data_IF_069029682006
#
_entry.id   IF_069029682006
#
_cell.length_a   1.000
_cell.length_b   1.000
_cell.length_c   1.000
_cell.angle_alpha   90.00
_cell.angle_beta   90.00
_cell.angle_gamma   90.00
#
_symmetry.space_group_name_H-M   'P 1'
#
loop_
_entity.id
_entity.type
_entity.pdbx_description
1 polymer ?
#
# COMPACT_ATOMS: atom_id res chain seq x y z
N UNK A 1 4.49 -2.50 27.88
CA UNK A 1 3.64 -2.20 28.08
C UNK A 1 3.29 -1.95 26.38
N UNK A 2 1.82 -2.58 26.00
CA UNK A 2 1.51 -2.39 24.80
C UNK A 2 0.41 -1.21 24.75
N UNK A 3 0.24 -0.18 24.36
CA UNK A 3 -0.78 1.04 23.82
C UNK A 3 -1.89 0.36 22.35
N UNK A 4 -2.63 1.23 22.36
CA UNK A 4 -3.18 1.55 20.84
C UNK A 4 -3.41 3.03 20.79
N UNK A 5 -3.34 3.76 19.24
CA UNK A 5 -3.06 5.10 19.07
C UNK A 5 -5.19 4.69 19.21
N UNK A 6 -5.67 6.51 19.43
CA UNK A 6 -6.75 6.79 19.41
C UNK A 6 -7.31 6.52 17.84
N UNK A 7 -7.97 6.00 17.24
CA UNK A 7 -8.50 6.10 15.55
C UNK A 7 -9.18 7.03 15.60
N UNK A 8 -10.10 7.96 16.35
CA UNK A 8 -10.14 9.20 15.92
C UNK A 8 -9.40 10.21 15.70
N UNK A 9 -8.54 10.35 16.42
CA UNK A 9 -7.13 11.09 16.27
C UNK A 9 -6.32 10.68 15.07
N UNK A 10 -5.74 9.04 15.03
CA UNK A 10 -5.16 8.78 13.92
C UNK A 10 -6.17 9.09 12.62
N UNK A 11 -7.54 9.75 12.02
CA UNK A 11 -8.47 9.74 11.11
C UNK A 11 -8.16 11.13 10.80
N UNK A 12 -8.04 12.42 11.70
CA UNK A 12 -7.73 13.41 11.92
C UNK A 12 -6.23 14.14 11.04
N UNK A 13 -5.16 13.16 11.09
CA UNK A 13 -4.02 13.45 10.43
C UNK A 13 -3.89 12.54 9.23
N UNK A 14 -3.21 14.11 8.24
CA UNK A 14 -3.18 13.63 6.56
C UNK A 14 -1.73 12.39 6.89
N UNK A 15 -1.70 12.01 5.41
CA UNK A 15 -0.24 11.63 5.10
C UNK A 15 0.97 12.54 4.77
N UNK A 16 1.54 11.65 5.02
CA UNK A 16 3.47 12.13 5.76
C UNK A 16 3.93 12.05 6.78
N UNK A 17 4.88 12.49 7.47
CA UNK A 17 5.55 11.80 8.49
C UNK A 17 4.97 12.42 9.89
N UNK A 18 4.97 11.91 10.58
CA UNK A 18 3.99 12.21 12.10
C UNK A 18 5.11 11.98 13.27
N UNK A 19 5.36 12.91 14.24
CA UNK A 19 5.95 12.40 15.47
C UNK A 19 5.23 11.88 16.08
N UNK A 20 5.52 10.88 16.90
CA UNK A 20 4.04 9.75 17.80
C UNK A 20 5.22 10.18 19.47
N UNK A 21 4.82 10.77 20.35
CA UNK A 21 5.28 10.73 21.34
C UNK A 21 4.66 10.17 22.60
N UNK A 22 5.21 9.27 23.22
CA UNK A 22 5.33 8.67 24.40
C UNK A 22 5.79 9.38 26.11
N UNK A 23 4.58 9.97 26.47
CA UNK A 23 4.88 10.74 27.83
C UNK A 23 4.97 9.51 28.90
N UNK A 24 5.95 9.84 29.98
CA UNK A 24 5.83 9.24 31.07
C UNK A 24 6.00 10.35 32.77
N UNK A 25 4.83 9.94 33.59
CA UNK A 25 4.70 10.96 34.78
C UNK A 25 5.25 10.37 35.81
N UNK A 26 5.77 10.88 36.87
CA UNK A 26 5.95 10.08 38.42
C UNK A 26 4.97 10.77 39.09
N UNK A 27 4.52 10.21 40.31
CA UNK A 27 3.60 10.53 41.37
C UNK A 27 3.76 12.11 42.23
N UNK A 28 5.09 12.54 41.67
CA UNK A 28 6.03 13.42 42.38
C UNK A 28 5.75 14.83 40.98
N UNK A 29 5.15 14.51 40.39
CA UNK A 29 4.95 15.29 38.80
C UNK A 29 5.94 15.57 38.00
N UNK A 30 6.89 14.75 38.00
CA UNK A 30 8.13 14.55 37.37
C UNK A 30 7.37 14.12 35.69
N UNK A 31 7.56 14.68 34.68
CA UNK A 31 7.25 13.92 33.27
C UNK A 31 8.71 13.79 32.81
N UNK A 32 8.57 13.03 31.16
CA UNK A 32 9.62 12.92 30.37
C UNK A 32 8.72 12.12 29.50
N UNK A 33 9.69 12.54 28.17
CA UNK A 33 8.88 11.58 26.77
C UNK A 33 10.25 10.99 26.22
N UNK A 34 9.26 10.47 25.07
CA UNK A 34 10.33 9.67 24.15
C UNK A 34 9.30 10.38 23.28
N UNK A 35 10.20 10.00 21.56
CA UNK A 35 9.75 10.38 20.38
C UNK A 35 10.27 9.43 19.17
N UNK A 36 8.92 9.12 18.32
CA UNK A 36 9.36 8.19 16.96
C UNK A 36 8.61 8.86 15.78
N UNK A 37 9.45 9.03 15.11
CA UNK A 37 9.20 9.50 13.23
C UNK A 37 8.27 8.49 12.54
N UNK A 38 6.62 8.49 12.63
CA UNK A 38 6.00 7.62 11.69
C UNK A 38 5.53 8.23 10.41
N UNK A 39 5.69 6.81 9.33
CA UNK A 39 4.62 8.25 8.13
C UNK A 39 3.72 7.58 7.90
N UNK A 40 2.59 8.19 7.78
CA UNK A 40 1.10 8.00 7.68
C UNK A 40 1.09 7.95 6.07
N UNK A 41 0.31 6.81 5.56
CA UNK A 41 0.41 7.03 4.27
C UNK A 41 -1.43 6.40 4.10
N UNK A 42 -2.31 7.05 3.33
CA UNK A 42 -3.54 6.61 3.34
C UNK A 42 -3.98 6.94 1.82
N UNK A 43 -3.20 7.77 0.89
CA UNK A 43 -3.23 7.82 -0.45
C UNK A 43 -3.26 6.39 -1.00
N UNK A 44 -4.53 6.50 -1.60
CA UNK A 44 -5.15 5.38 -2.69
C UNK A 44 -4.44 5.07 -3.69
N UNK A 45 -3.73 3.79 -4.31
CA UNK A 45 -3.18 4.18 -5.73
C UNK A 45 -4.16 4.34 -6.92
N UNK A 46 -4.17 5.26 -7.86
CA UNK A 46 -4.99 5.36 -8.71
C UNK A 46 -4.41 4.37 -10.36
N UNK A 47 -5.02 2.98 -10.64
CA UNK A 47 -4.97 2.07 -11.47
C UNK A 47 -5.59 2.41 -12.82
N UNK A 48 -4.69 2.69 -13.90
CA UNK A 48 -5.44 2.48 -14.99
C UNK A 48 -4.78 1.20 -15.71
N UNK A 49 -5.82 0.36 -16.78
CA UNK A 49 -5.21 -0.89 -17.43
C UNK A 49 -5.02 -0.31 -18.87
N UNK A 50 -4.37 0.11 -19.16
CA UNK A 50 -3.48 0.42 -20.61
C UNK A 50 -3.75 -0.43 -21.59
N UNK A 51 -3.65 -2.19 -21.19
CA UNK A 51 -3.63 -3.07 -22.12
C UNK A 51 -4.05 -4.36 -21.10
N UNK A 52 -4.61 -5.36 -21.59
CA UNK A 52 -5.17 -5.94 -22.54
C UNK A 52 -6.55 -4.78 -22.54
N UNK A 53 -7.20 -4.78 -23.46
CA UNK A 53 -8.30 -3.62 -23.20
C UNK A 53 -9.73 -5.20 -22.72
N UNK A 54 -10.64 -4.30 -22.47
CA UNK A 54 -11.87 -4.87 -21.72
C UNK A 54 -12.91 -5.75 -22.98
N UNK A 55 -12.93 -7.59 -22.90
CA UNK A 55 -13.24 -8.50 -24.53
C UNK A 55 -12.19 -8.36 -25.55
N UNK A 56 -10.80 -7.80 -25.18
CA UNK A 56 -9.83 -8.18 -26.29
C UNK A 56 -9.60 -9.63 -26.44
N UNK A 57 -9.15 -9.94 -27.38
CA UNK A 57 -9.62 -11.57 -27.69
C UNK A 57 -7.96 -12.12 -28.36
N UNK A 58 -7.25 -13.03 -27.30
CA UNK A 58 -6.02 -13.53 -27.35
C UNK A 58 -5.92 -15.09 -28.17
N UNK A 59 -5.22 -15.26 -28.90
CA UNK A 59 -4.88 -16.63 -29.78
C UNK A 59 -4.24 -17.72 -28.52
N UNK A 60 -3.55 -18.26 -29.34
CA UNK A 60 -2.48 -19.39 -28.12
C UNK A 60 -1.26 -18.77 -27.44
N UNK A 61 -1.06 -17.74 -27.93
CA UNK A 61 0.00 -16.68 -27.17
C UNK A 61 -0.53 -16.07 -25.90
N UNK A 62 0.35 -16.17 -24.58
CA UNK A 62 -0.26 -15.73 -23.42
C UNK A 62 -0.27 -13.64 -23.94
N UNK A 63 -1.48 -13.26 -23.19
CA UNK A 63 -1.47 -11.59 -23.84
C UNK A 63 -0.29 -11.04 -22.78
N UNK A 64 0.20 -9.68 -22.77
CA UNK A 64 0.69 -8.84 -21.96
C UNK A 64 -0.43 -8.26 -21.09
N UNK A 65 0.04 -7.68 -19.96
CA UNK A 65 -0.56 -6.32 -19.39
C UNK A 65 0.36 -5.18 -19.59
N UNK A 66 -0.53 -4.15 -19.17
CA UNK A 66 0.56 -2.61 -19.22
C UNK A 66 -0.05 -2.15 -18.48
N UNK A 67 0.23 -1.49 -17.32
CA UNK A 67 -0.78 -0.33 -16.27
C UNK A 67 -0.12 1.07 -16.22
N UNK A 68 -0.60 1.87 -16.40
CA UNK A 68 -0.57 3.63 -15.34
C UNK A 68 -0.86 3.61 -14.19
N UNK A 69 0.52 3.45 -12.83
CA UNK A 69 0.13 3.65 -11.61
C UNK A 69 0.17 5.25 -10.97
N UNK A 70 -0.33 5.28 -10.41
CA UNK A 70 -0.71 7.16 -9.76
C UNK A 70 -0.43 7.13 -8.21
N UNK A 71 0.71 6.77 -7.43
CA UNK A 71 0.84 6.51 -6.14
C UNK A 71 2.11 7.05 -5.75
N UNK A 72 2.64 7.96 -4.74
CA UNK A 72 3.97 8.77 -3.89
C UNK A 72 4.74 7.30 -3.61
N UNK A 73 3.96 6.52 -2.77
CA UNK A 73 4.84 5.59 -1.96
C UNK A 73 4.32 3.97 -1.89
N UNK A 74 4.57 3.76 -3.49
CA UNK A 74 3.77 2.30 -3.76
C UNK A 74 4.33 1.04 -3.01
N UNK A 75 3.68 0.20 -2.33
CA UNK A 75 4.01 -0.90 -1.49
C UNK A 75 4.19 -1.88 -2.77
N UNK A 76 3.42 -2.20 -3.14
CA UNK A 76 3.20 -3.83 -3.86
C UNK A 76 2.39 -3.31 -4.92
N UNK A 77 2.48 -3.98 -6.47
CA UNK A 77 1.54 -4.68 -7.72
C UNK A 77 1.70 -6.32 -7.64
N UNK A 78 0.47 -6.23 -7.61
CA UNK A 78 -0.09 -7.85 -7.90
C UNK A 78 -1.48 -7.82 -8.67
N UNK A 79 -1.42 -9.34 -9.43
CA UNK A 79 -2.69 -9.56 -10.49
C UNK A 79 -2.99 -11.13 -9.80
N UNK A 80 -4.41 -11.21 -10.42
CA UNK A 80 -5.23 -12.48 -9.93
C UNK A 80 -5.75 -13.02 -11.34
N UNK A 81 -6.07 -14.28 -11.26
CA UNK A 81 -6.54 -14.73 -12.29
C UNK A 81 -7.16 -15.86 -12.08
N UNK A 82 -7.53 -15.92 -11.08
CA UNK A 82 -8.44 -17.08 -10.49
C UNK A 82 -9.01 -16.02 -9.32
N UNK A 83 -9.84 -14.73 -9.54
CA UNK A 83 -10.92 -14.47 -8.64
C UNK A 83 -10.22 -14.32 -7.61
N UNK A 84 -8.78 -13.77 -7.38
CA UNK A 84 -8.39 -13.81 -6.06
C UNK A 84 -7.73 -14.80 -5.11
N UNK A 85 -7.90 -16.16 -5.37
CA UNK A 85 -7.53 -17.11 -4.95
C UNK A 85 -5.86 -17.04 -4.55
N UNK A 86 -5.34 -16.74 -6.04
CA UNK A 86 -3.65 -16.78 -6.22
C UNK A 86 -3.70 -15.52 -6.32
N UNK A 87 -2.71 -14.64 -5.47
CA UNK A 87 -1.74 -13.37 -6.22
C UNK A 87 -0.67 -13.55 -6.48
N UNK A 88 -0.07 -13.10 -7.65
CA UNK A 88 1.30 -12.71 -8.53
C UNK A 88 1.56 -11.43 -8.59
N UNK A 89 2.90 -11.40 -7.53
CA UNK A 89 3.55 -10.17 -7.14
C UNK A 89 4.40 -10.10 -8.34
N UNK A 90 4.44 -8.51 -8.73
CA UNK A 90 5.23 -8.29 -10.34
C UNK A 90 6.28 -6.64 -9.38
N UNK A 91 7.18 -6.75 -10.52
CA UNK A 91 7.84 -5.36 -10.17
C UNK A 91 7.73 -4.73 -11.45
N UNK A 92 6.70 -4.98 -12.41
CA UNK A 92 7.23 -4.28 -14.08
C UNK A 92 5.34 -3.87 -13.75
N UNK A 93 5.42 -2.88 -14.35
CA UNK A 93 3.86 -2.15 -15.06
C UNK A 93 3.42 -2.97 -16.32
N UNK A 94 4.70 -3.66 -16.90
CA UNK A 94 4.36 -4.14 -17.98
C UNK A 94 4.70 -5.63 -18.39
N UNK A 95 3.96 -6.52 -18.70
CA UNK A 95 4.85 -8.07 -18.48
C UNK A 95 3.95 -9.05 -19.27
N UNK A 96 4.59 -10.03 -19.41
CA UNK A 96 2.88 -11.22 -20.49
C UNK A 96 2.66 -11.71 -19.18
N UNK A 97 1.34 -12.16 -18.96
CA UNK A 97 0.67 -12.58 -18.17
C UNK A 97 1.04 -14.20 -18.42
N UNK A 98 2.27 -14.62 -17.96
CA UNK A 98 2.65 -15.88 -18.07
C UNK A 98 2.95 -16.72 -16.57
N UNK A 99 2.60 -17.90 -16.34
CA UNK A 99 2.37 -18.73 -15.02
C UNK A 99 3.58 -19.32 -14.96
N UNK A 100 4.22 -19.61 -16.60
CA UNK A 100 5.59 -20.75 -16.86
C UNK A 100 6.55 -19.57 -16.59
N UNK A 101 7.06 -19.70 -14.77
CA UNK A 101 8.84 -19.67 -14.78
C UNK A 101 8.76 -20.98 -14.15
#
# INVERSE_FOLDING_TARGET
LTGTIDQTEWDKKGDGDLNLRFYVNNTLGNSSYSEVTIKKDATQPLITIDSPLENELFGVSAPSFNLSIVEPNLDSVWYTLDNGVTNISTASLSDTIDLAE
#
